data_IF_977153566297
#
_entry.id   IF_977153566297
#
_cell.length_a   1.000
_cell.length_b   1.000
_cell.length_c   1.000
_cell.angle_alpha   90.00
_cell.angle_beta   90.00
_cell.angle_gamma   90.00
#
_symmetry.space_group_name_H-M   'P 1'
#
loop_
_entity.id
_entity.type
_entity.pdbx_description
1 polymer ?
#
# COMPACT_ATOMS: atom_id res chain seq x y z
N UNK A 1 39.11 -41.89 -8.79
CA UNK A 1 39.75 -40.30 -8.85
C UNK A 1 39.26 -39.23 -9.65
N UNK A 2 38.75 -38.25 -9.34
CA UNK A 2 37.87 -36.96 -9.77
C UNK A 2 38.74 -36.04 -9.54
N UNK A 3 38.86 -35.14 -10.69
CA UNK A 3 39.36 -33.97 -10.79
C UNK A 3 38.73 -32.83 -9.91
N UNK A 4 39.06 -32.30 -9.03
CA UNK A 4 38.48 -31.04 -8.20
C UNK A 4 39.11 -30.04 -9.14
N UNK A 5 38.38 -28.79 -10.11
CA UNK A 5 38.98 -27.71 -10.89
C UNK A 5 38.92 -26.79 -9.74
N UNK A 6 39.58 -25.94 -8.93
CA UNK A 6 39.70 -24.95 -8.41
C UNK A 6 39.38 -24.03 -9.47
N UNK A 7 38.35 -22.90 -8.67
CA UNK A 7 38.19 -21.51 -9.25
C UNK A 7 38.75 -20.52 -8.15
N UNK A 8 39.68 -19.68 -8.89
CA UNK A 8 39.89 -18.79 -7.85
C UNK A 8 39.24 -17.19 -8.01
N UNK A 9 38.62 -17.15 -7.10
CA UNK A 9 37.79 -15.88 -7.15
C UNK A 9 38.91 -14.62 -7.11
N UNK A 10 38.42 -13.77 -7.72
CA UNK A 10 39.65 -12.67 -8.51
C UNK A 10 38.26 -11.71 -7.34
N UNK A 11 39.61 -10.65 -6.55
CA UNK A 11 39.14 -10.00 -5.80
C UNK A 11 38.38 -8.80 -6.29
N UNK A 12 37.95 -7.36 -5.72
CA UNK A 12 37.16 -6.68 -6.30
C UNK A 12 38.49 -5.66 -6.68
N UNK A 13 38.45 -5.22 -7.52
CA UNK A 13 39.30 -3.97 -8.29
C UNK A 13 38.93 -2.65 -7.54
N UNK A 14 40.02 -1.56 -7.11
CA UNK A 14 39.42 -0.84 -6.46
C UNK A 14 39.06 0.49 -7.22
N UNK A 15 37.70 0.68 -7.26
CA UNK A 15 37.11 1.79 -8.42
C UNK A 15 37.57 3.08 -8.01
N UNK A 16 38.36 3.48 -8.54
CA UNK A 16 39.38 5.06 -7.96
C UNK A 16 38.03 6.15 -8.20
N UNK A 17 37.98 6.72 -7.31
CA UNK A 17 37.41 7.64 -6.52
C UNK A 17 37.77 9.21 -8.07
N UNK A 18 36.35 8.81 -8.94
CA UNK A 18 36.13 10.15 -9.84
C UNK A 18 36.19 11.63 -9.30
N UNK A 19 37.44 12.16 -9.38
CA UNK A 19 37.21 14.11 -8.85
C UNK A 19 35.93 14.62 -9.66
N UNK A 20 34.77 15.03 -9.00
CA UNK A 20 33.59 15.92 -9.29
C UNK A 20 34.07 16.95 -10.62
N UNK A 21 33.20 16.96 -12.22
CA UNK A 21 33.72 18.03 -12.61
C UNK A 21 33.08 19.70 -12.38
N UNK A 22 34.08 19.81 -12.28
CA UNK A 22 34.12 21.53 -12.09
C UNK A 22 32.99 22.44 -13.26
N UNK A 23 32.15 22.72 -12.48
CA UNK A 23 31.38 23.00 -13.24
C UNK A 23 31.62 24.68 -13.73
N UNK A 24 31.85 24.95 -15.23
CA UNK A 24 32.21 26.04 -15.78
C UNK A 24 30.63 27.36 -14.88
N UNK A 25 31.21 28.95 -14.91
CA UNK A 25 30.24 29.83 -14.58
C UNK A 25 28.85 29.98 -15.91
N UNK A 26 28.16 29.71 -15.49
CA UNK A 26 27.17 29.76 -16.67
C UNK A 26 26.66 31.63 -17.09
N UNK A 27 26.97 31.40 -18.12
CA UNK A 27 27.22 33.24 -18.51
C UNK A 27 25.79 33.79 -18.25
N UNK A 28 25.86 34.69 -17.39
CA UNK A 28 24.55 35.53 -17.08
C UNK A 28 23.72 36.18 -18.24
N UNK A 29 22.21 35.89 -18.57
CA UNK A 29 21.57 35.72 -19.73
C UNK A 29 21.35 37.90 -19.50
N UNK A 30 21.04 38.32 -21.14
CA UNK A 30 20.92 39.56 -21.32
C UNK A 30 19.72 40.08 -20.01
N UNK A 31 20.04 41.74 -19.84
CA UNK A 31 19.44 42.65 -19.15
C UNK A 31 17.88 42.34 -20.48
N UNK A 32 16.97 42.43 -19.80
CA UNK A 32 15.52 42.68 -20.33
C UNK A 32 14.93 43.88 -20.19
N UNK A 33 14.99 44.36 -21.25
CA UNK A 33 14.83 45.96 -20.87
C UNK A 33 13.49 46.84 -20.29
N UNK A 34 13.55 47.32 -18.93
CA UNK A 34 12.55 47.56 -17.89
C UNK A 34 11.77 48.60 -18.80
N UNK A 35 10.65 47.96 -19.09
CA UNK A 35 8.98 48.73 -19.96
C UNK A 35 8.73 49.18 -19.00
N UNK A 36 8.37 50.76 -18.64
CA UNK A 36 8.35 51.31 -17.86
C UNK A 36 6.26 51.14 -17.79
N UNK A 37 6.15 51.67 -16.50
CA UNK A 37 4.98 51.20 -15.98
C UNK A 37 3.79 52.40 -17.32
N UNK A 38 2.95 52.23 -17.57
CA UNK A 38 1.71 52.64 -18.32
C UNK A 38 1.07 53.65 -17.41
N UNK A 39 1.02 54.75 -17.49
CA UNK A 39 -0.19 55.60 -17.21
C UNK A 39 -1.13 55.62 -17.63
N UNK A 40 -1.61 55.23 -16.45
CA UNK A 40 -3.22 54.80 -16.24
C UNK A 40 -3.79 54.50 -14.75
N UNK A 41 -3.49 55.06 -13.53
CA UNK A 41 -3.70 54.59 -12.79
C UNK A 41 -5.14 54.72 -12.62
N UNK A 42 -6.54 54.68 -12.60
CA UNK A 42 -7.72 54.82 -12.06
C UNK A 42 -8.77 53.93 -12.45
N UNK A 43 -8.51 52.16 -12.84
CA UNK A 43 -9.84 51.56 -12.76
C UNK A 43 -9.12 50.48 -11.28
N UNK A 44 -10.49 50.26 -10.78
CA UNK A 44 -10.84 49.46 -9.92
C UNK A 44 -10.24 47.95 -9.95
N UNK A 45 -8.92 47.74 -9.95
CA UNK A 45 -8.51 45.98 -9.57
C UNK A 45 -9.63 45.35 -10.27
N UNK A 46 -10.03 45.02 -11.43
CA UNK A 46 -11.31 43.59 -11.72
C UNK A 46 -10.60 42.24 -10.90
N UNK A 47 -11.43 42.09 -10.00
CA UNK A 47 -10.87 40.75 -9.45
C UNK A 47 -10.87 39.90 -9.96
N UNK A 48 -9.80 39.65 -10.40
CA UNK A 48 -9.58 38.05 -10.95
C UNK A 48 -9.67 36.87 -10.02
N UNK A 49 -11.29 36.90 -9.87
CA UNK A 49 -11.75 35.73 -9.85
C UNK A 49 -11.60 35.09 -11.03
N UNK A 50 -10.59 34.16 -10.70
CA UNK A 50 -10.16 33.20 -11.57
C UNK A 50 -11.57 32.56 -10.87
N UNK A 51 -12.65 32.04 -11.67
CA UNK A 51 -13.48 31.50 -12.44
C UNK A 51 -12.49 29.83 -12.16
N UNK A 52 -12.87 29.56 -10.50
CA UNK A 52 -12.44 27.94 -10.10
C UNK A 52 -13.22 26.99 -11.50
N UNK A 53 -12.20 26.03 -12.27
CA UNK A 53 -12.39 25.58 -13.43
C UNK A 53 -13.55 24.29 -12.24
N UNK A 54 -15.24 24.69 -12.84
CA UNK A 54 -16.16 23.64 -12.56
C UNK A 54 -15.83 22.19 -11.81
N UNK A 55 -14.49 21.63 -12.64
CA UNK A 55 -14.12 20.58 -11.30
C UNK A 55 -13.17 20.23 -10.56
N UNK A 56 -12.82 21.75 -10.04
CA UNK A 56 -12.21 22.00 -8.77
C UNK A 56 -13.34 22.39 -7.71
N UNK A 57 -14.58 22.76 -7.99
CA UNK A 57 -15.70 23.29 -7.38
C UNK A 57 -16.23 21.76 -7.04
N UNK A 58 -16.04 20.94 -7.92
CA UNK A 58 -16.73 19.24 -7.44
C UNK A 58 -15.82 18.66 -6.78
N UNK A 59 -14.18 19.14 -6.62
CA UNK A 59 -13.61 18.40 -5.92
C UNK A 59 -13.54 18.77 -4.33
N UNK A 60 -14.17 19.47 -4.15
CA UNK A 60 -14.43 20.11 -2.91
C UNK A 60 -15.76 19.92 -2.31
N UNK A 61 -16.86 19.46 -3.20
CA UNK A 61 -17.93 18.96 -2.68
C UNK A 61 -18.01 17.54 -2.67
N UNK A 62 -16.82 16.76 -3.58
CA UNK A 62 -16.47 15.67 -3.50
C UNK A 62 -15.35 15.02 -2.20
N UNK A 63 -15.25 16.20 -1.76
CA UNK A 63 -14.40 15.95 -0.09
C UNK A 63 -15.36 15.03 0.89
N UNK A 64 -16.23 14.56 0.54
CA UNK A 64 -17.32 14.03 1.81
C UNK A 64 -16.28 13.06 2.60
N UNK A 65 -16.54 13.27 3.42
CA UNK A 65 -15.00 12.30 4.71
C UNK A 65 -15.36 11.28 4.50
N UNK A 66 -14.56 10.57 4.26
CA UNK A 66 -14.63 9.62 3.81
C UNK A 66 -15.06 7.80 4.75
N UNK A 67 -16.24 7.22 4.79
CA UNK A 67 -17.12 7.02 5.42
C UNK A 67 -16.25 5.91 6.18
N UNK A 68 -16.31 5.12 7.58
CA UNK A 68 -15.11 4.31 7.90
C UNK A 68 -15.88 2.98 7.42
N UNK A 69 -15.16 1.81 7.25
CA UNK A 69 -15.98 1.01 7.34
C UNK A 69 -16.96 0.27 8.38
N UNK A 70 -18.04 -0.61 7.85
CA UNK A 70 -18.97 -0.99 8.95
C UNK A 70 -18.37 -1.16 10.37
N UNK A 71 -19.02 -1.40 11.36
CA UNK A 71 -18.91 -2.16 12.85
C UNK A 71 -18.43 -3.23 12.38
N UNK A 72 -19.77 -4.16 12.02
CA UNK A 72 -19.58 -5.67 11.60
C UNK A 72 -18.79 -6.19 10.96
N UNK A 73 -18.26 -5.71 9.78
CA UNK A 73 -17.08 -5.66 9.04
C UNK A 73 -15.73 -5.41 9.54
N UNK A 74 -15.76 -5.35 10.80
CA UNK A 74 -14.41 -4.79 11.50
C UNK A 74 -14.30 -5.92 12.36
N UNK A 75 -15.34 -6.29 12.89
CA UNK A 75 -15.69 -7.45 14.01
C UNK A 75 -15.57 -8.76 13.39
N UNK A 76 -15.75 -8.86 11.90
CA UNK A 76 -15.76 -10.26 11.27
C UNK A 76 -14.06 -10.13 10.98
N UNK A 77 -13.62 -8.95 10.49
CA UNK A 77 -12.04 -9.06 10.72
C UNK A 77 -11.34 -9.07 11.31
N UNK A 78 -11.58 -9.03 12.56
CA UNK A 78 -11.19 -9.32 13.93
C UNK A 78 -11.04 -10.77 14.18
N UNK A 79 -12.59 -11.58 13.96
CA UNK A 79 -12.65 -13.25 14.15
C UNK A 79 -11.98 -13.47 13.34
N UNK A 80 -11.50 -13.33 12.04
CA UNK A 80 -10.70 -13.94 10.77
C UNK A 80 -9.33 -13.93 11.30
N UNK A 81 -9.00 -13.10 11.97
CA UNK A 81 -7.57 -12.77 12.97
C UNK A 81 -7.56 -13.73 14.18
N UNK A 82 -8.23 -13.89 14.37
CA UNK A 82 -8.26 -14.60 15.63
C UNK A 82 -8.54 -16.08 15.34
N UNK A 83 -9.50 -16.71 14.23
CA UNK A 83 -9.29 -17.82 13.68
C UNK A 83 -7.67 -18.45 13.44
N UNK A 84 -7.09 -17.25 12.44
CA UNK A 84 -5.89 -17.18 12.38
C UNK A 84 -4.99 -17.63 13.41
N UNK A 85 -4.81 -17.09 14.07
CA UNK A 85 -3.99 -17.38 15.47
C UNK A 85 -4.31 -19.12 16.08
N UNK A 86 -5.84 -19.22 16.37
CA UNK A 86 -6.20 -20.62 16.58
C UNK A 86 -5.36 -21.50 15.98
N UNK A 87 -5.35 -21.41 14.47
CA UNK A 87 -5.25 -22.32 13.83
C UNK A 87 -3.73 -22.54 14.03
N UNK A 88 -2.71 -21.35 13.90
CA UNK A 88 -1.16 -21.08 14.17
C UNK A 88 -0.74 -22.03 15.55
N UNK A 89 -1.56 -21.93 16.57
CA UNK A 89 -1.67 -22.39 17.87
C UNK A 89 -2.29 -23.78 17.82
N UNK A 90 -3.02 -24.40 17.18
CA UNK A 90 -3.40 -25.95 16.59
C UNK A 90 -2.26 -26.76 16.21
N UNK A 91 -1.46 -26.26 14.92
CA UNK A 91 -0.11 -26.16 14.09
C UNK A 91 0.72 -26.56 14.68
N UNK A 92 1.11 -25.56 15.96
CA UNK A 92 2.22 -25.86 17.02
C UNK A 92 1.97 -26.95 17.74
N UNK A 93 0.79 -26.96 18.63
CA UNK A 93 0.82 -28.00 19.60
C UNK A 93 0.51 -29.49 19.27
N UNK A 94 0.13 -29.98 18.13
CA UNK A 94 0.45 -31.16 17.19
C UNK A 94 1.57 -31.69 16.77
N UNK A 95 2.40 -30.66 16.73
CA UNK A 95 3.87 -30.65 15.76
C UNK A 95 4.05 -30.64 14.56
N UNK A 96 3.11 -30.23 13.61
CA UNK A 96 3.01 -29.51 12.43
C UNK A 96 3.74 -28.42 12.52
N UNK A 97 5.33 -28.20 13.15
CA UNK A 97 5.57 -26.71 13.11
C UNK A 97 7.06 -27.10 12.64
N UNK A 98 7.75 -26.37 11.65
CA UNK A 98 8.64 -26.27 11.19
C UNK A 98 9.84 -25.61 12.32
N UNK A 99 11.37 -26.28 12.50
CA UNK A 99 12.09 -25.22 13.32
C UNK A 99 12.17 -23.70 13.03
N UNK A 100 12.18 -22.90 13.87
CA UNK A 100 12.01 -21.15 13.51
C UNK A 100 13.44 -21.38 12.63
N UNK A 101 13.49 -20.44 11.68
CA UNK A 101 14.62 -20.43 10.27
C UNK A 101 14.97 -18.93 11.01
N UNK A 102 16.45 -19.23 11.63
CA UNK A 102 17.40 -18.34 11.41
C UNK A 102 17.95 -17.52 11.10
N UNK A 103 17.72 -16.37 10.39
CA UNK A 103 18.61 -15.75 9.24
C UNK A 103 19.89 -15.05 10.12
N UNK A 104 20.77 -15.05 8.82
CA UNK A 104 22.12 -14.62 9.47
C UNK A 104 22.33 -12.92 9.45
N UNK A 105 21.30 -12.66 8.89
CA UNK A 105 21.31 -10.86 8.47
C UNK A 105 20.01 -9.80 8.98
N UNK A 106 19.20 -8.90 9.20
CA UNK A 106 18.15 -8.03 9.16
C UNK A 106 17.85 -7.69 7.98
N UNK A 107 18.52 -7.54 7.01
CA UNK A 107 18.44 -7.22 5.49
C UNK A 107 17.43 -8.47 4.96
N UNK A 108 18.10 -9.31 5.33
CA UNK A 108 17.21 -10.82 4.70
C UNK A 108 16.22 -11.32 4.82
N UNK A 109 16.23 -11.05 6.71
CA UNK A 109 14.75 -10.59 7.61
C UNK A 109 13.92 -10.46 6.55
N UNK A 110 13.65 -8.99 6.40
CA UNK A 110 13.04 -7.84 5.87
C UNK A 110 12.87 -8.57 4.32
N UNK A 111 13.81 -8.50 3.74
CA UNK A 111 13.63 -9.18 2.54
C UNK A 111 12.29 -10.66 2.58
N UNK A 112 12.78 -11.31 3.31
CA UNK A 112 11.85 -12.36 3.46
C UNK A 112 10.48 -11.98 4.03
N UNK A 113 10.38 -11.32 4.54
CA UNK A 113 8.54 -10.83 5.13
C UNK A 113 7.81 -10.40 3.63
N UNK A 114 8.82 -9.43 2.82
CA UNK A 114 8.12 -8.43 1.72
C UNK A 114 7.33 -9.49 0.79
N UNK A 115 9.21 -10.83 0.41
CA UNK A 115 8.39 -12.07 -0.51
C UNK A 115 7.19 -12.85 0.00
N UNK A 116 7.01 -12.79 1.34
CA UNK A 116 6.08 -13.70 2.24
C UNK A 116 4.82 -12.55 1.62
N UNK A 117 4.59 -11.70 2.12
CA UNK A 117 3.93 -10.58 2.29
C UNK A 117 3.48 -10.57 0.33
N UNK A 118 4.10 -10.61 -0.45
CA UNK A 118 3.62 -10.45 -2.16
C UNK A 118 3.19 -12.16 -2.18
N UNK A 119 3.68 -13.55 -1.39
CA UNK A 119 3.23 -14.40 -2.19
C UNK A 119 1.27 -14.80 -0.95
N UNK A 120 1.16 -14.40 -0.07
CA UNK A 120 0.26 -13.90 0.65
C UNK A 120 -0.99 -13.06 -0.37
N UNK A 121 -0.44 -11.92 -1.22
CA UNK A 121 -0.96 -11.39 -2.12
C UNK A 121 -1.64 -12.01 -3.49
N UNK A 122 -1.02 -12.48 -3.86
CA UNK A 122 -0.75 -13.33 -4.72
C UNK A 122 -1.69 -14.64 -4.83
N UNK A 123 -2.01 -15.42 -3.32
CA UNK A 123 -3.22 -16.57 -2.90
C UNK A 123 -4.31 -15.66 -2.43
N UNK A 124 -4.30 -14.17 -2.51
CA UNK A 124 -5.67 -13.87 -2.04
C UNK A 124 -6.24 -12.84 -3.35
N UNK A 125 -5.59 -13.05 -4.51
CA UNK A 125 -6.26 -12.54 -5.67
C UNK A 125 -7.29 -13.04 -6.55
N UNK A 126 -7.74 -14.43 -6.47
CA UNK A 126 -8.62 -15.43 -6.68
C UNK A 126 -10.05 -14.64 -5.84
N UNK A 127 -9.43 -14.66 -4.89
CA UNK A 127 -10.61 -14.48 -3.56
C UNK A 127 -11.04 -12.91 -3.75
N UNK A 128 -10.25 -12.09 -3.88
CA UNK A 128 -10.69 -11.10 -3.96
C UNK A 128 -12.44 -10.62 -4.96
N UNK A 129 -12.18 -11.25 -5.88
CA UNK A 129 -13.07 -11.18 -6.82
C UNK A 129 -14.54 -11.67 -6.07
N UNK A 130 -14.35 -12.69 -4.91
CA UNK A 130 -15.92 -12.51 -4.15
C UNK A 130 -16.49 -11.70 -3.50
N UNK A 131 -15.48 -10.95 -2.85
CA UNK A 131 -15.98 -9.77 -2.06
C UNK A 131 -16.64 -8.65 -2.55
N UNK A 132 -18.00 -8.59 -1.62
CA UNK A 132 -19.19 -7.57 -1.74
C UNK A 132 -18.04 -6.55 -2.52
N UNK A 133 -19.16 -5.54 -3.64
CA UNK A 133 -18.67 -4.02 -3.59
C UNK A 133 -18.65 -3.93 -5.33
N UNK A 134 -18.22 -4.97 -5.73
CA UNK A 134 -18.95 -4.69 -7.42
C UNK A 134 -20.42 -4.27 -8.02
N UNK A 135 -21.03 -4.76 -6.82
CA UNK A 135 -22.56 -3.86 -7.39
C UNK A 135 -22.76 -2.42 -6.84
N UNK A 136 -22.04 -2.44 -5.79
CA UNK A 136 -21.98 -0.56 -5.56
C UNK A 136 -21.13 0.44 -6.27
N UNK A 137 -20.10 0.01 -7.31
CA UNK A 137 -19.27 0.35 -8.29
C UNK A 137 -20.17 0.74 -9.59
N UNK A 138 -20.64 -0.27 -9.87
CA UNK A 138 -21.67 -0.35 -10.87
C UNK A 138 -22.76 0.40 -11.01
N UNK A 139 -23.56 0.63 -9.78
CA UNK A 139 -24.44 1.69 -9.05
C UNK A 139 -23.85 2.97 -9.10
N UNK A 140 -22.82 3.55 -8.90
CA UNK A 140 -22.35 4.52 -8.57
C UNK A 140 -21.91 5.51 -9.98
N UNK A 141 -21.07 4.17 -10.83
CA UNK A 141 -21.19 4.39 -12.22
C UNK A 141 -21.90 5.08 -13.33
N UNK A 142 -23.10 4.28 -13.11
CA UNK A 142 -24.42 4.39 -13.87
C UNK A 142 -25.49 5.72 -13.38
N UNK A 143 -24.62 6.09 -12.34
CA UNK A 143 -25.41 7.35 -11.59
C UNK A 143 -24.52 8.44 -12.15
N UNK A 144 -23.38 8.55 -12.28
CA UNK A 144 -22.69 9.51 -13.06
C UNK A 144 -22.73 9.39 -14.34
N UNK A 145 -22.99 8.60 -15.06
CA UNK A 145 -23.41 8.50 -16.53
C UNK A 145 -24.39 8.80 -16.66
N UNK A 146 -25.61 9.15 -15.88
CA UNK A 146 -26.89 9.17 -16.09
C UNK A 146 -27.20 10.69 -15.42
N UNK A 147 -26.13 11.15 -14.75
CA UNK A 147 -26.16 12.84 -14.60
C UNK A 147 -25.57 13.28 -15.51
N UNK A 148 -24.62 13.06 -16.32
CA UNK A 148 -23.61 13.48 -17.23
C UNK A 148 -24.31 13.48 -18.74
N UNK A 149 -25.35 12.56 -18.61
CA UNK A 149 -25.99 12.54 -20.21
C UNK A 149 -27.59 13.61 -19.95
N UNK A 150 -27.72 14.10 -18.86
CA UNK A 150 -28.78 15.21 -18.58
C UNK A 150 -29.65 14.58 -18.09
N UNK A 151 -30.03 13.08 -17.51
CA UNK A 151 -31.05 12.35 -17.39
C UNK A 151 -32.25 13.32 -15.83
N UNK A 152 -33.53 14.10 -16.33
CA UNK A 152 -33.68 14.83 -15.06
C UNK A 152 -34.31 14.59 -13.95
N UNK A 153 -34.35 13.36 -13.81
CA UNK A 153 -34.60 12.57 -12.60
C UNK A 153 -33.92 12.37 -11.64
N UNK A 154 -32.30 12.99 -12.50
CA UNK A 154 -30.92 12.09 -11.46
C UNK A 154 -30.65 13.78 -10.76
N UNK A 155 -30.30 13.41 -9.30
CA UNK A 155 -30.61 14.56 -9.06
C UNK A 155 -28.50 14.26 -8.04
N UNK A 156 -28.41 15.51 -7.68
CA UNK A 156 -26.92 15.88 -7.22
C UNK A 156 -26.42 14.69 -5.63
N UNK A 157 -27.64 14.99 -5.41
CA UNK A 157 -27.69 14.13 -4.03
C UNK A 157 -27.62 12.41 -4.56
N UNK A 158 -28.54 12.06 -5.21
CA UNK A 158 -28.45 10.81 -5.51
C UNK A 158 -26.97 10.62 -5.83
N UNK A 159 -25.93 11.05 -7.02
CA UNK A 159 -25.07 10.71 -6.68
C UNK A 159 -23.75 10.34 -5.86
N UNK A 160 -24.44 11.54 -5.35
CA UNK A 160 -23.45 11.53 -3.72
C UNK A 160 -23.52 10.78 -2.60
N UNK A 161 -24.79 10.44 -2.61
CA UNK A 161 -25.59 8.91 -2.05
C UNK A 161 -25.33 7.84 -2.76
N UNK A 162 -24.93 7.64 -3.67
CA UNK A 162 -23.85 6.12 -4.39
C UNK A 162 -22.49 6.03 -4.28
N UNK A 163 -22.36 7.35 -4.00
CA UNK A 163 -20.49 7.28 -3.95
C UNK A 163 -20.28 6.82 -2.49
N UNK A 164 -21.15 7.20 -1.47
CA UNK A 164 -20.76 7.19 -0.31
C UNK A 164 -21.22 5.81 0.34
N UNK A 165 -21.93 5.24 -0.85
CA UNK A 165 -22.20 3.71 -0.45
C UNK A 165 -21.39 2.99 -0.73
N UNK A 166 -20.52 3.41 -2.42
CA UNK A 166 -19.43 2.52 -2.52
C UNK A 166 -18.13 2.79 -2.10
N UNK A 167 -17.69 4.24 -1.34
CA UNK A 167 -16.48 4.20 -0.44
C UNK A 167 -17.03 3.40 0.90
N UNK A 168 -18.06 3.18 1.59
CA UNK A 168 -18.04 2.26 2.41
C UNK A 168 -17.69 0.84 2.13
N UNK A 169 -18.35 0.14 0.83
CA UNK A 169 -18.01 -1.08 0.15
C UNK A 169 -16.30 -1.16 0.23
N UNK A 170 -16.26 0.09 -0.40
CA UNK A 170 -14.18 -0.59 -0.39
C UNK A 170 -13.54 -0.26 0.57
N UNK A 171 -14.26 0.69 1.74
CA UNK A 171 -13.64 0.63 3.48
C UNK A 171 -13.73 -0.88 3.52
N UNK A 172 -15.02 -1.23 3.46
CA UNK A 172 -14.64 -2.83 4.02
C UNK A 172 -14.78 -4.28 3.48
N UNK A 173 -14.16 -4.06 2.16
CA UNK A 173 -13.18 -4.85 1.06
C UNK A 173 -12.31 -4.74 1.95
N UNK A 174 -11.65 -3.52 1.81
CA UNK A 174 -10.21 -2.97 2.31
C UNK A 174 -10.01 -4.04 4.06
N UNK A 175 -10.51 -3.67 4.67
CA UNK A 175 -10.99 -4.31 6.01
C UNK A 175 -10.67 -6.01 5.93
N UNK A 176 -11.71 -6.45 5.55
CA UNK A 176 -12.09 -8.03 5.18
C UNK A 176 -10.67 -8.68 4.49
N UNK A 177 -9.87 -8.01 3.44
CA UNK A 177 -8.72 -8.38 3.20
C UNK A 177 -7.59 -8.08 3.93
N UNK A 178 -7.78 -6.93 4.66
CA UNK A 178 -6.30 -7.15 5.67
C UNK A 178 -6.75 -8.01 6.96
N UNK A 179 -8.08 -8.53 7.41
CA UNK A 179 -8.15 -9.60 8.04
C UNK A 179 -7.60 -10.87 7.38
N UNK A 180 -8.18 -10.87 6.36
CA UNK A 180 -8.19 -12.81 5.39
C UNK A 180 -6.64 -12.63 5.34
N UNK A 181 -5.94 -11.69 4.99
CA UNK A 181 -4.52 -11.79 4.93
C UNK A 181 -3.60 -12.23 6.05
N UNK A 182 -3.99 -11.15 6.96
CA UNK A 182 -3.59 -11.55 8.58
C UNK A 182 -3.92 -12.80 8.91
N UNK A 183 -5.12 -13.36 8.78
CA UNK A 183 -5.48 -14.67 9.42
C UNK A 183 -5.00 -15.88 8.81
N UNK A 184 -4.65 -15.83 6.84
CA UNK A 184 -3.49 -16.47 6.86
C UNK A 184 -2.40 -16.51 6.60
N UNK A 185 -1.90 -15.32 7.08
CA UNK A 185 -0.16 -15.11 7.13
C UNK A 185 0.07 -15.68 8.94
N UNK A 186 -0.82 -15.35 9.47
CA UNK A 186 -0.39 -16.54 10.43
C UNK A 186 -0.42 -17.77 10.90
N UNK A 187 -1.46 -17.95 10.16
CA UNK A 187 -1.73 -19.19 9.99
C UNK A 187 -0.16 -20.31 9.08
N UNK A 188 0.54 -19.67 7.76
CA UNK A 188 1.27 -19.99 7.29
C UNK A 188 2.64 -19.80 8.13
N UNK A 189 2.59 -18.69 8.87
CA UNK A 189 3.68 -18.35 9.85
C UNK A 189 4.09 -19.35 10.84
N UNK A 190 2.85 -19.92 11.86
CA UNK A 190 2.60 -21.24 12.46
C UNK A 190 3.09 -22.57 11.69
N UNK A 191 2.60 -22.78 10.75
CA UNK A 191 3.10 -24.08 9.50
C UNK A 191 4.66 -23.83 9.37
N UNK A 192 5.19 -23.19 9.17
CA UNK A 192 6.71 -22.93 8.44
C UNK A 192 7.99 -22.63 9.48
N UNK A 193 7.67 -21.70 10.37
CA UNK A 193 8.65 -21.84 11.42
C UNK A 193 8.98 -20.34 11.48
N UNK A 194 7.89 -19.41 9.85
CA UNK A 194 8.48 -18.12 9.75
C UNK A 194 8.09 -17.12 10.81
N UNK A 195 8.49 -16.74 11.69
CA UNK A 195 8.83 -15.96 13.07
C UNK A 195 9.67 -14.50 13.11
N UNK A 196 8.85 -14.02 12.51
CA UNK A 196 9.47 -11.85 12.61
C UNK A 196 10.46 -11.84 14.00
N UNK A 197 9.68 -12.21 14.85
CA UNK A 197 10.24 -11.46 15.86
C UNK A 197 11.62 -12.07 16.72
N UNK A 198 11.65 -13.78 16.16
CA UNK A 198 13.06 -14.62 16.19
C UNK A 198 13.72 -14.59 15.43
N UNK A 199 13.22 -13.81 13.72
CA UNK A 199 14.34 -13.54 13.03
C UNK A 199 15.18 -11.97 13.44
N UNK A 200 14.39 -11.11 13.66
CA UNK A 200 15.08 -10.25 14.31
C UNK A 200 15.75 -10.23 15.49
N UNK A 201 15.72 -10.68 16.22
CA UNK A 201 16.48 -11.40 17.47
C UNK A 201 17.63 -11.81 17.13
N UNK A 202 18.50 -10.80 16.98
CA UNK A 202 19.82 -11.46 16.83
C UNK A 202 20.95 -12.32 18.09
N UNK A 203 19.91 -11.56 19.36
CA UNK A 203 20.64 -12.66 20.56
C UNK A 203 19.33 -13.01 21.59
N UNK A 204 19.64 -13.89 22.18
CA UNK A 204 18.18 -14.74 23.15
C UNK A 204 17.84 -14.01 23.87
N UNK A 205 16.74 -13.50 23.92
CA UNK A 205 15.44 -12.35 24.77
C UNK A 205 15.49 -13.23 26.20
N UNK A 206 15.83 -12.35 27.03
CA UNK A 206 15.77 -12.73 28.45
C UNK A 206 14.37 -13.28 28.56
N UNK A 207 13.29 -13.05 27.84
CA UNK A 207 11.80 -13.52 27.74
C UNK A 207 11.39 -14.39 26.80
N UNK A 208 11.10 -15.70 26.89
CA UNK A 208 10.76 -16.49 25.89
C UNK A 208 9.48 -16.16 25.12
N UNK A 209 9.68 -16.02 24.11
CA UNK A 209 7.93 -15.22 23.11
C UNK A 209 7.99 -16.94 22.66
N UNK A 210 6.23 -17.02 23.15
CA UNK A 210 5.31 -18.41 22.23
C UNK A 210 5.36 -18.15 21.01
N UNK A 211 5.66 -19.01 20.60
CA UNK A 211 5.67 -19.25 19.14
C UNK A 211 4.51 -18.59 18.37
N UNK A 212 3.45 -19.03 18.82
CA UNK A 212 1.85 -18.49 18.35
C UNK A 212 1.69 -17.47 18.20
N UNK A 213 2.70 -16.37 19.19
CA UNK A 213 2.04 -15.23 19.72
C UNK A 213 2.88 -14.20 18.48
N UNK A 214 4.56 -15.16 18.52
CA UNK A 214 5.32 -14.39 16.80
C UNK A 214 4.43 -14.65 15.76
N UNK A 215 4.11 -15.71 15.12
CA UNK A 215 3.36 -16.26 14.42
C UNK A 215 1.97 -15.04 14.05
N UNK A 216 1.30 -14.43 15.29
CA UNK A 216 0.46 -13.44 14.81
C UNK A 216 1.10 -12.08 14.71
N UNK A 217 2.24 -11.76 15.48
CA UNK A 217 2.65 -10.42 15.35
C UNK A 217 3.11 -10.51 13.36
N UNK A 218 4.11 -11.36 13.25
CA UNK A 218 4.05 -11.75 11.15
C UNK A 218 2.96 -11.49 10.65
N UNK A 219 2.10 -12.57 10.70
CA UNK A 219 0.53 -12.12 10.43
C UNK A 219 0.19 -10.99 10.47
N UNK A 220 0.04 -10.38 11.27
CA UNK A 220 -0.07 -8.85 11.72
C UNK A 220 0.54 -7.55 10.72
N UNK A 221 2.14 -8.08 10.28
CA UNK A 221 2.88 -6.82 9.79
C UNK A 221 2.55 -7.53 8.88
N UNK A 222 2.29 -8.43 7.83
CA UNK A 222 2.01 -9.14 6.27
C UNK A 222 0.89 -8.50 6.41
N UNK A 223 0.02 -8.46 6.51
CA UNK A 223 -1.33 -8.37 6.53
C UNK A 223 -1.68 -6.58 6.45
N UNK A 224 -0.84 -5.37 7.33
CA UNK A 224 -0.59 -4.68 6.97
C UNK A 224 0.52 -4.06 5.35
N UNK A 225 1.32 -4.86 5.47
CA UNK A 225 1.84 -4.31 4.06
C UNK A 225 1.59 -5.13 2.62
N UNK A 226 0.53 -5.30 2.94
CA UNK A 226 -0.50 -5.67 1.39
C UNK A 226 -1.10 -4.30 0.65
N UNK A 227 -1.16 -3.10 1.83
CA UNK A 227 -1.51 -1.64 1.38
C UNK A 227 -0.38 -0.88 0.51
N UNK A 228 0.91 -0.82 1.50
CA UNK A 228 2.64 0.32 0.31
C UNK A 228 2.38 -0.40 -0.55
N UNK A 229 2.12 -2.11 -0.61
CA UNK A 229 2.59 -2.47 -1.96
C UNK A 229 1.82 -1.74 -3.02
N UNK A 230 0.28 -2.21 -3.17
CA UNK A 230 0.09 -1.24 -3.93
C UNK A 230 -0.10 0.05 -4.23
N UNK A 231 0.07 0.60 -3.19
CA UNK A 231 0.51 2.19 -3.19
C UNK A 231 2.16 2.43 -4.40
N UNK A 232 3.05 1.89 -3.55
CA UNK A 232 4.13 1.90 -4.57
C UNK A 232 3.90 1.31 -6.22
N UNK A 233 3.47 0.37 -6.60
CA UNK A 233 2.84 0.29 -7.69
C UNK A 233 2.31 1.36 -8.55
N UNK A 234 1.19 1.74 -7.60
CA UNK A 234 0.62 2.93 -8.26
C UNK A 234 1.26 4.08 -8.44
N UNK A 235 2.27 4.43 -7.62
CA UNK A 235 2.93 5.60 -7.87
C UNK A 235 4.39 5.20 -9.08
N UNK A 236 4.67 4.03 -8.84
CA UNK A 236 5.45 3.87 -10.07
C UNK A 236 5.36 3.19 -11.73
N UNK A 237 3.99 3.02 -11.94
CA UNK A 237 2.84 3.47 -12.80
C UNK A 237 2.93 4.81 -13.28
N UNK A 238 2.15 5.73 -12.18
CA UNK A 238 2.36 7.06 -12.51
C UNK A 238 3.05 7.92 -12.90
N UNK A 239 4.61 7.17 -12.69
CA UNK A 239 5.52 7.76 -12.67
C UNK A 239 6.75 7.04 -14.18
N UNK A 240 5.90 5.81 -14.96
CA UNK A 240 6.73 5.71 -15.90
C UNK A 240 5.58 6.51 -17.06
N UNK A 241 4.52 6.68 -17.00
CA UNK A 241 3.42 7.28 -17.95
C UNK A 241 3.87 8.94 -17.86
N UNK A 242 4.49 9.68 -17.26
CA UNK A 242 4.86 10.82 -17.30
C UNK A 242 6.46 11.07 -18.18
#
# INVERSE_FOLDING_TARGET
MALVRRVDVMGPTAIGRATPPTVAPQPNPPAVPAQGPPAGADAPAQSLSSAVPSWAANAEAAAVASRSAGAGTVMVSFVLVGLGTIVAYVLQRWGNHAVPFKIGSSTSAYAGVVVFSAAVERFLEPFAQWLPGAQTRNEYESAVAAMSNGHPAMSLREVAAAKAKQDRAQANRTILMWGLATALATAAAGASGFYLLHMIAASDWAVTIPNWVDALVTGLVVGTGTKPLHDLIARAQATRDN
#
